data_IF_954016469257
#
_entry.id   IF_954016469257
#
_cell.length_a   1.000
_cell.length_b   1.000
_cell.length_c   1.000
_cell.angle_alpha   90.00
_cell.angle_beta   90.00
_cell.angle_gamma   90.00
#
_symmetry.space_group_name_H-M   'P 1'
#
loop_
_entity.id
_entity.type
_entity.pdbx_description
1 polymer ?
#
# COMPACT_ATOMS: atom_id res chain seq x y z
N UNK A 1 -21.61 18.05 -38.13
CA UNK A 1 -22.03 16.77 -38.61
C UNK A 1 -20.50 16.76 -39.07
N UNK A 2 -19.66 15.82 -38.45
CA UNK A 2 -19.74 14.66 -36.69
C UNK A 2 -18.18 13.93 -37.03
N UNK A 3 -17.84 14.35 -35.88
CA UNK A 3 -17.05 13.71 -34.50
C UNK A 3 -16.09 12.47 -35.20
N UNK A 4 -15.38 12.27 -34.26
CA UNK A 4 -14.38 11.34 -34.32
C UNK A 4 -14.85 9.55 -34.21
N UNK A 5 -14.45 9.06 -34.99
CA UNK A 5 -14.70 7.68 -34.47
C UNK A 5 -13.25 6.82 -33.53
N UNK A 6 -13.14 6.82 -32.45
CA UNK A 6 -11.98 6.73 -31.55
C UNK A 6 -11.65 4.92 -31.57
N UNK A 7 -10.47 4.72 -32.20
CA UNK A 7 -10.30 3.36 -31.93
C UNK A 7 -9.80 2.83 -30.65
N UNK A 8 -10.63 2.24 -30.26
CA UNK A 8 -10.65 1.93 -28.44
C UNK A 8 -9.74 0.47 -29.04
N UNK A 9 -8.45 0.97 -28.71
CA UNK A 9 -7.13 -0.38 -28.18
C UNK A 9 -7.93 -0.94 -27.22
N UNK A 10 -8.08 -1.88 -26.82
CA UNK A 10 -8.23 -3.06 -25.70
C UNK A 10 -6.85 -2.65 -25.05
N UNK A 11 -6.36 -1.49 -23.46
CA UNK A 11 -5.37 -2.33 -22.80
C UNK A 11 -5.52 -3.71 -22.57
N UNK A 12 -4.04 -4.72 -22.72
CA UNK A 12 -4.18 -5.45 -22.25
C UNK A 12 -3.45 -5.91 -20.60
N UNK A 13 -4.37 -6.20 -19.64
CA UNK A 13 -4.81 -6.11 -18.68
C UNK A 13 -3.07 -6.69 -17.82
N UNK A 14 -2.39 -5.71 -17.21
CA UNK A 14 -1.33 -6.09 -16.43
C UNK A 14 -1.40 -7.14 -15.46
N UNK A 15 -0.24 -8.01 -15.82
CA UNK A 15 -0.07 -9.65 -15.04
C UNK A 15 -0.20 -9.18 -13.62
N UNK A 16 0.11 -7.82 -13.11
CA UNK A 16 -0.03 -7.87 -12.03
C UNK A 16 -1.41 -7.11 -10.85
N UNK A 17 -2.15 -7.07 -11.59
CA UNK A 17 -4.21 -6.88 -11.54
C UNK A 17 -4.25 -8.28 -10.25
N UNK A 18 -3.39 -9.46 -10.81
CA UNK A 18 -3.99 -10.07 -9.41
C UNK A 18 -3.27 -10.11 -8.66
N UNK A 19 -2.16 -9.63 -8.19
CA UNK A 19 -0.68 -9.65 -7.05
C UNK A 19 -1.93 -8.40 -5.96
N UNK A 20 -2.31 -7.33 -6.59
CA UNK A 20 -3.18 -6.22 -6.11
C UNK A 20 -4.49 -7.21 -5.53
N UNK A 21 -5.44 -8.08 -6.03
CA UNK A 21 -6.61 -8.42 -5.85
C UNK A 21 -6.48 -9.75 -4.96
N UNK A 22 -5.25 -10.72 -4.71
CA UNK A 22 -5.16 -11.22 -4.00
C UNK A 22 -4.64 -11.13 -2.19
N UNK A 23 -4.00 -10.06 -2.21
CA UNK A 23 -3.60 -9.20 -1.19
C UNK A 23 -4.49 -8.10 -0.47
N UNK A 24 -5.42 -7.43 -1.14
CA UNK A 24 -5.99 -6.40 -0.89
C UNK A 24 -7.80 -7.17 -0.54
N UNK A 25 -7.59 -8.92 -0.58
CA UNK A 25 -8.25 -9.49 -0.08
C UNK A 25 -8.55 -10.28 1.92
N UNK A 26 -8.54 -9.20 2.19
CA UNK A 26 -8.60 -9.28 3.93
C UNK A 26 -9.24 -10.33 4.31
N UNK A 27 -8.71 -11.71 5.23
CA UNK A 27 -9.25 -12.70 6.13
C UNK A 27 -9.38 -11.82 7.39
N UNK A 28 -10.35 -11.36 7.88
CA UNK A 28 -10.67 -10.94 9.23
C UNK A 28 -10.35 -12.10 10.62
N UNK A 29 -9.10 -11.70 11.35
CA UNK A 29 -8.69 -12.51 12.58
C UNK A 29 -8.78 -11.64 13.75
N UNK A 30 -9.47 -10.36 14.31
CA UNK A 30 -9.68 -10.39 15.57
C UNK A 30 -8.31 -11.04 16.50
N UNK A 31 -7.36 -10.50 17.51
CA UNK A 31 -8.17 -9.53 18.27
C UNK A 31 -6.38 -8.17 18.92
N UNK A 32 -6.58 -8.45 20.11
CA UNK A 32 -5.83 -7.25 20.98
C UNK A 32 -4.08 -8.31 21.59
N UNK A 33 -3.18 -7.34 21.46
CA UNK A 33 -2.53 -6.43 21.26
C UNK A 33 -2.80 -5.79 20.13
N UNK A 34 -2.78 -6.21 18.99
CA UNK A 34 -3.13 -6.14 17.43
C UNK A 34 -4.12 -4.55 17.17
N UNK A 35 -4.48 -4.26 17.79
CA UNK A 35 -5.19 -2.69 17.79
C UNK A 35 -5.15 -1.72 17.48
N UNK A 36 -4.25 -1.28 17.70
CA UNK A 36 -3.17 -0.24 17.25
C UNK A 36 -2.70 -0.71 15.82
N UNK A 37 -2.18 -1.72 15.64
CA UNK A 37 -1.68 -1.71 14.21
C UNK A 37 -2.65 -2.28 13.21
N UNK A 38 -3.72 -2.94 13.58
CA UNK A 38 -4.85 -3.20 12.56
C UNK A 38 -5.38 -1.99 12.46
N UNK A 39 -5.87 -1.08 13.33
CA UNK A 39 -6.51 0.49 13.08
C UNK A 39 -5.37 1.33 11.89
N UNK A 40 -3.95 1.13 12.34
CA UNK A 40 -3.21 2.13 11.66
C UNK A 40 -3.26 1.21 10.20
N UNK A 41 -3.39 -0.11 9.75
CA UNK A 41 -3.26 0.00 8.39
C UNK A 41 -4.77 -0.58 8.13
N UNK A 42 -5.65 -0.08 8.58
CA UNK A 42 -7.48 0.48 8.26
C UNK A 42 -7.10 1.56 7.57
N UNK A 43 -6.51 2.26 8.07
CA UNK A 43 -6.48 4.12 7.79
C UNK A 43 -5.48 4.44 7.09
N UNK A 44 -4.34 3.28 6.97
CA UNK A 44 -3.52 3.11 5.71
C UNK A 44 -4.45 2.67 4.16
N UNK A 45 -5.14 1.70 4.64
CA UNK A 45 -5.99 0.71 3.74
C UNK A 45 -6.38 2.21 2.94
N UNK A 46 -7.42 2.64 3.58
CA UNK A 46 -8.46 3.66 3.53
C UNK A 46 -7.86 5.07 2.76
N UNK A 47 -6.46 4.90 3.17
CA UNK A 47 -5.99 6.72 2.69
C UNK A 47 -5.17 5.88 0.82
N UNK A 48 -5.14 4.21 1.08
CA UNK A 48 -4.86 4.24 -0.47
C UNK A 48 -6.05 3.87 -1.09
N UNK A 49 -6.55 3.41 -0.53
CA UNK A 49 -8.22 3.37 -1.29
C UNK A 49 -8.85 5.05 -2.05
N UNK A 50 -8.73 5.67 -1.29
CA UNK A 50 -9.06 7.25 -1.62
C UNK A 50 -7.81 7.80 -2.60
N UNK A 51 -6.71 7.36 -2.78
CA UNK A 51 -5.56 7.79 -3.73
C UNK A 51 -5.77 7.55 -4.61
N UNK A 52 -6.01 6.09 -4.65
CA UNK A 52 -6.68 5.01 -6.12
C UNK A 52 -7.54 5.75 -6.82
N UNK A 53 -8.35 5.75 -6.03
CA UNK A 53 -9.74 6.38 -7.00
C UNK A 53 -9.34 8.25 -7.60
N UNK A 54 -8.03 8.59 -7.62
CA UNK A 54 -7.33 9.62 -8.08
C UNK A 54 -6.20 9.55 -9.05
N UNK A 55 -5.51 8.69 -8.97
CA UNK A 55 -4.07 7.79 -9.20
C UNK A 55 -4.35 7.35 -10.81
N UNK A 56 -3.13 7.82 -11.25
CA UNK A 56 -2.63 6.69 -12.79
C UNK A 56 -2.51 4.43 -11.62
N UNK A 57 -2.78 4.43 -11.67
CA UNK A 57 -2.21 3.20 -11.01
C UNK A 57 -1.50 2.14 -12.27
N UNK A 58 -1.25 2.76 -13.32
CA UNK A 58 -0.49 1.42 -14.06
C UNK A 58 0.86 2.60 -13.98
N UNK A 59 1.22 3.51 -13.04
CA UNK A 59 2.81 3.83 -12.86
C UNK A 59 3.52 3.01 -11.97
N UNK A 60 5.10 3.14 -12.41
CA UNK A 60 5.66 2.78 -11.25
C UNK A 60 6.17 3.41 -9.95
N UNK A 61 5.62 4.97 -9.93
CA UNK A 61 5.49 5.48 -8.61
C UNK A 61 4.02 4.78 -7.97
N UNK A 62 2.75 4.66 -8.48
CA UNK A 62 1.95 3.81 -7.85
C UNK A 62 2.43 2.75 -7.22
N UNK A 63 3.60 1.79 -7.88
CA UNK A 63 3.64 0.62 -6.98
C UNK A 63 4.38 0.35 -6.10
N UNK A 64 5.85 1.53 -6.07
CA UNK A 64 6.14 1.76 -4.91
C UNK A 64 5.42 2.61 -3.70
N UNK A 65 4.35 3.61 -3.93
CA UNK A 65 3.52 3.55 -3.18
C UNK A 65 2.97 2.94 -2.30
N UNK A 66 1.84 1.51 -2.84
CA UNK A 66 1.81 0.78 -2.61
C UNK A 66 2.44 -0.20 -1.76
N UNK A 67 3.87 -0.71 -2.20
CA UNK A 67 5.00 -1.11 -1.63
C UNK A 67 5.29 -0.41 -0.04
N UNK A 68 5.16 0.59 -0.25
CA UNK A 68 5.59 1.62 1.11
C UNK A 68 4.20 1.42 1.94
N UNK A 69 3.18 1.24 1.24
CA UNK A 69 1.63 1.11 2.60
C UNK A 69 1.81 -1.13 2.96
N UNK A 70 1.85 -1.01 1.61
CA UNK A 70 1.83 -2.85 2.32
C UNK A 70 3.21 -2.65 3.38
N UNK A 71 4.51 -2.06 3.46
CA UNK A 71 5.12 -2.12 4.92
C UNK A 71 4.75 -1.75 5.85
N UNK A 72 3.92 -0.53 5.90
CA UNK A 72 3.44 0.20 6.66
C UNK A 72 2.35 -0.45 7.33
N UNK A 73 1.70 -0.90 6.88
CA UNK A 73 0.89 -1.93 7.29
C UNK A 73 1.10 -3.41 8.54
N UNK A 74 2.27 -3.76 8.25
CA UNK A 74 2.80 -4.74 8.79
C UNK A 74 3.23 -4.64 10.48
N UNK A 75 2.85 -5.76 10.64
CA UNK A 75 3.68 -5.84 12.41
C UNK A 75 5.11 -5.84 12.27
N UNK A 76 5.63 -5.46 13.58
CA UNK A 76 7.08 -5.17 13.54
C UNK A 76 7.93 -6.46 13.18
N UNK A 77 7.43 -7.90 13.43
CA UNK A 77 8.24 -8.74 13.26
C UNK A 77 7.83 -9.17 11.61
N UNK A 78 6.43 -9.44 11.09
CA UNK A 78 6.94 -8.91 9.46
C UNK A 78 7.90 -8.21 8.84
N UNK A 79 7.54 -7.04 9.04
CA UNK A 79 8.01 -5.58 8.80
C UNK A 79 9.75 -5.87 8.49
N UNK A 80 10.19 -6.89 9.81
CA UNK A 80 11.81 -7.07 9.86
C UNK A 80 11.63 -7.97 9.00
N UNK A 81 11.11 -9.43 8.71
CA UNK A 81 11.39 -10.23 7.65
C UNK A 81 11.93 -9.65 6.07
N UNK A 82 10.12 -9.05 6.17
CA UNK A 82 10.17 -7.71 4.76
C UNK A 82 11.45 -7.28 4.26
N UNK A 83 11.67 -6.30 4.79
CA UNK A 83 12.93 -5.44 4.74
C UNK A 83 13.99 -6.03 4.52
N UNK A 84 14.94 -7.34 5.26
CA UNK A 84 16.00 -8.43 5.01
C UNK A 84 15.59 -8.63 3.76
N UNK A 85 14.92 -9.64 3.19
CA UNK A 85 14.33 -10.06 1.89
C UNK A 85 14.84 -8.68 0.65
N UNK A 86 14.40 -7.43 0.99
CA UNK A 86 14.96 -6.53 0.58
C UNK A 86 15.98 -5.88 0.61
N UNK A 87 16.70 -6.00 1.57
CA UNK A 87 18.00 -5.32 1.87
C UNK A 87 18.86 -6.62 0.83
N UNK A 88 18.51 -7.83 1.01
CA UNK A 88 19.26 -9.11 0.38
C UNK A 88 18.91 -9.01 -1.18
N UNK A 89 18.04 -8.23 -1.86
CA UNK A 89 17.76 -8.20 -3.24
C UNK A 89 17.73 -7.17 -3.88
N UNK A 90 17.48 -6.11 -3.57
CA UNK A 90 17.70 -4.67 -3.91
C UNK A 90 18.80 -3.75 -3.18
N UNK A 91 19.60 -4.36 -2.08
CA UNK A 91 20.99 -3.28 -1.12
C UNK A 91 20.26 -2.64 -0.16
N UNK A 92 20.69 -2.21 0.96
CA UNK A 92 20.56 -1.74 2.59
C UNK A 92 20.09 -0.60 1.97
N UNK A 93 20.29 0.12 1.51
CA UNK A 93 19.96 1.54 1.01
C UNK A 93 18.65 1.47 0.44
N UNK A 94 18.03 0.51 -0.08
CA UNK A 94 16.94 0.37 -0.97
C UNK A 94 15.79 -0.35 0.33
N UNK A 95 16.12 -1.18 1.44
CA UNK A 95 15.62 -1.18 2.80
C UNK A 95 15.45 -0.26 3.43
N UNK A 96 16.28 0.46 3.91
CA UNK A 96 16.21 1.63 4.96
C UNK A 96 15.19 2.83 3.89
N UNK A 97 15.67 3.16 2.88
CA UNK A 97 14.72 3.88 1.97
C UNK A 97 12.99 3.17 2.45
N UNK A 98 12.50 2.24 2.00
CA UNK A 98 11.26 2.02 2.38
C UNK A 98 10.83 1.48 3.52
N UNK A 99 11.79 1.42 4.48
CA UNK A 99 11.84 1.20 5.89
C UNK A 99 10.79 2.98 6.88
N UNK A 100 12.39 3.84 5.86
CA UNK A 100 11.74 5.24 6.20
C UNK A 100 10.42 5.71 5.85
N UNK A 101 10.09 5.61 4.08
CA UNK A 101 8.82 5.62 3.74
C UNK A 101 8.00 5.08 4.98
N UNK A 102 7.77 4.09 4.99
CA UNK A 102 6.55 3.67 5.76
C UNK A 102 6.54 3.87 7.09
N UNK A 103 7.34 3.89 8.27
CA UNK A 103 7.06 4.59 9.23
C UNK A 103 7.05 6.12 8.98
N UNK A 104 6.60 6.54 8.05
CA UNK A 104 6.28 8.18 7.89
C UNK A 104 5.07 7.97 7.64
N UNK A 105 4.45 7.05 6.93
CA UNK A 105 3.45 7.32 6.92
C UNK A 105 2.63 6.13 7.86
N UNK A 106 3.01 5.61 8.61
CA UNK A 106 2.43 4.98 9.82
C UNK A 106 2.12 6.22 10.99
N UNK A 107 3.34 6.70 11.16
CA UNK A 107 3.04 8.18 11.62
C UNK A 107 1.57 9.22 11.57
N UNK A 108 1.93 9.45 10.18
CA UNK A 108 0.73 9.95 9.51
C UNK A 108 -0.56 9.04 9.79
N UNK A 109 -1.01 8.10 9.82
CA UNK A 109 -1.93 7.31 10.49
C UNK A 109 -1.99 7.10 12.08
N UNK A 110 -1.44 6.90 12.79
CA UNK A 110 -1.50 7.68 14.08
C UNK A 110 -2.01 8.97 14.62
N UNK A 111 -1.15 9.90 13.67
CA UNK A 111 -2.02 11.39 14.02
C UNK A 111 -3.64 11.53 13.71
N UNK A 112 -4.20 10.66 12.10
CA UNK A 112 -5.40 10.78 11.90
C UNK A 112 -6.16 10.06 12.92
N UNK A 113 -5.32 8.46 13.31
CA UNK A 113 -6.39 8.33 14.54
C UNK A 113 -6.44 9.06 15.28
N UNK A 114 -6.00 9.54 16.11
CA UNK A 114 -5.62 10.64 17.56
C UNK A 114 -6.64 12.02 17.13
N UNK A 115 -6.90 12.09 15.82
CA UNK A 115 -7.89 13.10 15.32
C UNK A 115 -9.04 12.90 15.28
N UNK A 116 -9.65 11.93 15.56
CA UNK A 116 -10.69 11.28 15.06
C UNK A 116 -11.51 10.71 16.83
N UNK A 117 -11.99 11.40 17.40
CA UNK A 117 -12.78 11.01 18.92
C UNK A 117 -13.77 9.93 18.45
N UNK A 118 -13.65 8.81 19.17
CA UNK A 118 -14.64 7.95 19.28
C UNK A 118 -16.14 8.19 19.35
#
# INVERSE_FOLDING_TARGET
MGHLTESTKRAPLPRNALFFRLFFSVPEVRVLPNRLNSRIADVISQTIAEERSTTDTTTPAWRERCEVAQVAMFTDSDRRIFLSSIANRRGEAAANALEQSADALRTQAIFQLARKPS
#
